data_IF_067212702887
#
_entry.id   IF_067212702887
#
_cell.length_a   1.000
_cell.length_b   1.000
_cell.length_c   1.000
_cell.angle_alpha   90.00
_cell.angle_beta   90.00
_cell.angle_gamma   90.00
#
_symmetry.space_group_name_H-M   'P 1'
#
loop_
_entity.id
_entity.type
_entity.pdbx_description
1 polymer ?
#
# COMPACT_ATOMS: atom_id res chain seq x y z
N UNK A 1 -12.37 -9.13 -20.19
CA UNK A 1 -13.18 -8.30 -20.15
C UNK A 1 -12.98 -7.90 -18.93
N UNK A 2 -12.99 -6.72 -19.22
CA UNK A 2 -13.36 -5.63 -17.62
C UNK A 2 -14.64 -4.99 -17.09
N UNK A 3 -15.44 -6.29 -16.64
CA UNK A 3 -16.80 -6.14 -16.52
C UNK A 3 -17.25 -5.39 -15.16
N UNK A 4 -16.66 -5.29 -14.32
CA UNK A 4 -16.54 -4.35 -12.81
C UNK A 4 -16.20 -2.77 -13.33
N UNK A 5 -15.04 -2.52 -14.61
CA UNK A 5 -14.55 -0.93 -14.60
C UNK A 5 -15.73 -0.21 -14.98
N UNK A 6 -17.05 -0.52 -15.51
CA UNK A 6 -17.87 0.44 -15.27
C UNK A 6 -18.15 1.01 -13.49
N UNK A 7 -18.31 0.15 -12.34
CA UNK A 7 -19.10 0.26 -11.64
C UNK A 7 -17.72 0.81 -10.83
N UNK A 8 -16.43 0.53 -10.50
CA UNK A 8 -15.19 1.39 -10.17
C UNK A 8 -15.18 2.86 -10.81
N UNK A 9 -15.23 2.96 -12.04
CA UNK A 9 -15.26 4.41 -12.32
C UNK A 9 -16.57 5.39 -11.71
N UNK A 10 -17.47 4.74 -11.92
CA UNK A 10 -18.85 5.42 -10.63
C UNK A 10 -18.34 5.85 -9.33
N UNK A 11 -17.33 4.80 -8.60
CA UNK A 11 -17.31 4.96 -7.24
C UNK A 11 -16.15 5.57 -6.67
N UNK A 12 -15.23 5.23 -7.69
CA UNK A 12 -13.50 5.48 -7.26
C UNK A 12 -12.81 4.98 -8.78
N UNK A 13 -12.68 5.93 -9.31
CA UNK A 13 -12.17 5.92 -10.41
C UNK A 13 -10.32 5.65 -10.22
N UNK A 14 -10.11 5.60 -9.40
CA UNK A 14 -8.60 5.33 -9.21
C UNK A 14 -8.62 3.94 -9.07
N UNK A 15 -9.33 3.67 -7.97
CA UNK A 15 -9.18 1.88 -7.47
C UNK A 15 -8.39 0.85 -8.62
N UNK A 16 -9.06 1.24 -10.06
CA UNK A 16 -8.15 0.31 -11.21
C UNK A 16 -6.67 0.15 -11.65
N UNK A 17 -6.37 1.36 -11.45
CA UNK A 17 -5.19 1.83 -11.38
C UNK A 17 -4.62 1.49 -10.10
N UNK A 18 -4.62 1.96 -9.24
CA UNK A 18 -4.15 1.33 -7.60
C UNK A 18 -4.32 -0.02 -7.62
N UNK A 19 -5.02 -0.94 -8.50
CA UNK A 19 -4.84 -2.57 -7.96
C UNK A 19 -3.99 -2.95 -8.95
N UNK A 20 -3.96 -2.34 -10.27
CA UNK A 20 -2.91 -2.78 -11.41
C UNK A 20 -1.80 -2.57 -10.52
N UNK A 21 -1.28 -1.06 -10.20
CA UNK A 21 0.07 -0.79 -9.35
C UNK A 21 0.25 -2.11 -8.12
N UNK A 22 -0.37 -2.17 -7.18
CA UNK A 22 -0.47 -3.21 -6.25
C UNK A 22 -0.13 -4.80 -7.03
N UNK A 23 -0.65 -4.90 -8.20
CA UNK A 23 0.03 -6.22 -8.77
C UNK A 23 1.57 -5.89 -9.17
N UNK A 24 1.84 -4.98 -9.94
CA UNK A 24 2.67 -4.59 -10.64
C UNK A 24 4.28 -4.56 -9.51
N UNK A 25 4.13 -3.82 -8.20
CA UNK A 25 4.88 -4.51 -6.99
C UNK A 25 4.85 -5.71 -6.32
N UNK A 26 3.51 -6.54 -5.94
CA UNK A 26 4.06 -7.72 -5.92
C UNK A 26 4.71 -8.87 -6.78
N UNK A 27 4.65 -8.62 -8.33
CA UNK A 27 5.26 -9.50 -9.34
C UNK A 27 6.77 -8.62 -9.05
N UNK A 28 6.82 -7.69 -8.96
CA UNK A 28 8.53 -7.51 -9.08
C UNK A 28 9.05 -8.04 -7.74
N UNK A 29 8.51 -8.13 -6.89
CA UNK A 29 8.78 -8.87 -5.17
C UNK A 29 8.99 -9.85 -5.96
N UNK A 30 7.86 -10.74 -6.37
CA UNK A 30 8.94 -12.12 -7.03
C UNK A 30 10.02 -12.38 -7.89
N UNK A 31 9.75 -11.67 -8.49
CA UNK A 31 11.07 -12.12 -9.64
C UNK A 31 12.45 -11.47 -8.52
N UNK A 32 12.34 -10.32 -7.60
CA UNK A 32 13.67 -9.51 -6.96
C UNK A 32 13.84 -10.94 -5.73
N UNK A 33 12.77 -12.00 -4.89
CA UNK A 33 13.29 -12.91 -4.42
C UNK A 33 14.46 -13.83 -4.95
N UNK A 34 14.48 -14.17 -6.05
CA UNK A 34 15.51 -15.11 -6.39
C UNK A 34 16.84 -14.33 -6.66
N UNK A 35 16.89 -13.27 -6.58
CA UNK A 35 18.56 -13.02 -7.30
C UNK A 35 18.93 -11.98 -6.09
N UNK A 36 20.26 -11.80 -5.96
CA UNK A 36 21.25 -11.53 -5.03
C UNK A 36 21.98 -10.49 -5.28
N UNK A 37 21.72 -8.86 -4.61
CA UNK A 37 22.72 -8.10 -5.55
C UNK A 37 21.54 -7.09 -5.85
N UNK A 38 20.56 -6.32 -4.70
CA UNK A 38 19.02 -5.39 -5.27
C UNK A 38 20.13 -3.88 -4.64
N UNK A 39 19.23 -3.03 -5.32
CA UNK A 39 19.66 -2.20 -6.00
C UNK A 39 18.39 -1.14 -4.36
N UNK A 40 19.07 0.22 -4.29
CA UNK A 40 17.94 1.02 -3.53
C UNK A 40 16.32 1.04 -3.85
N UNK A 41 16.15 1.09 -5.22
CA UNK A 41 14.96 0.72 -5.59
C UNK A 41 14.18 -0.17 -5.76
N UNK A 42 14.76 -1.36 -5.50
CA UNK A 42 14.23 -2.83 -5.39
C UNK A 42 14.18 -3.48 -4.10
N UNK A 43 15.03 -2.58 -3.11
CA UNK A 43 14.70 -3.10 -1.65
C UNK A 43 13.98 -1.84 -0.97
N UNK A 44 13.47 -0.78 -1.76
CA UNK A 44 12.08 -0.45 -1.13
C UNK A 44 10.53 -1.11 -1.92
N UNK A 45 10.92 -1.31 -2.75
CA UNK A 45 9.87 -2.27 -3.74
C UNK A 45 9.54 -3.93 -2.53
N UNK A 46 10.25 -4.58 -2.15
CA UNK A 46 10.63 -5.44 -1.35
C UNK A 46 9.79 -5.23 -0.01
N UNK A 47 10.20 -3.78 0.93
CA UNK A 47 9.85 -3.52 1.93
C UNK A 47 7.90 -3.37 1.72
N UNK A 48 7.66 -2.40 0.62
CA UNK A 48 6.03 -2.38 0.14
C UNK A 48 5.64 -3.65 -0.08
N UNK A 49 6.32 -4.29 -0.53
CA UNK A 49 5.54 -5.12 -0.85
C UNK A 49 5.25 -6.61 0.50
N UNK A 50 5.75 -6.68 1.30
CA UNK A 50 6.02 -7.22 2.32
C UNK A 50 4.79 -6.34 3.14
N UNK A 51 4.72 -4.98 3.55
CA UNK A 51 3.35 -4.25 4.44
C UNK A 51 2.37 -4.74 3.29
N UNK A 52 1.95 -4.68 2.04
CA UNK A 52 0.82 -5.08 1.37
C UNK A 52 1.12 -6.30 1.87
N UNK A 53 1.46 -7.20 1.57
CA UNK A 53 1.16 -8.71 2.07
C UNK A 53 0.88 -8.89 3.61
N UNK A 54 1.56 -8.21 4.51
CA UNK A 54 1.57 -8.42 5.86
C UNK A 54 -0.08 -7.61 6.73
N UNK A 55 -0.02 -6.38 6.17
CA UNK A 55 -1.10 -5.20 6.44
C UNK A 55 -2.38 -5.20 5.89
N UNK A 56 -1.78 -5.20 4.62
CA UNK A 56 -3.49 -5.40 3.06
C UNK A 56 -4.03 -6.43 2.92
N UNK A 57 -3.33 -7.53 2.75
CA UNK A 57 -3.66 -8.59 1.96
C UNK A 57 -3.91 -9.88 3.17
N UNK A 58 -3.10 -9.44 4.40
CA UNK A 58 -3.47 -10.29 5.88
C UNK A 58 -5.16 -9.94 6.45
N UNK A 59 -5.79 -10.77 6.32
CA UNK A 59 -7.11 -9.81 7.09
C UNK A 59 -7.44 -11.19 8.44
N UNK A 60 -8.01 -10.59 9.48
CA UNK A 60 -7.92 -11.93 10.26
C UNK A 60 -9.41 -11.53 10.32
N UNK A 61 -10.51 -12.73 10.76
CA UNK A 61 -11.66 -12.75 10.26
C UNK A 61 -12.51 -12.64 11.76
N UNK A 62 -11.63 -12.93 12.47
CA UNK A 62 -12.03 -13.03 14.31
C UNK A 62 -12.16 -12.04 14.47
N UNK A 63 -11.39 -10.90 14.41
CA UNK A 63 -11.56 -9.49 14.78
C UNK A 63 -12.16 -8.52 14.47
N UNK A 64 -12.59 -7.74 15.57
CA UNK A 64 -14.06 -6.74 15.47
C UNK A 64 -13.44 -5.55 13.81
N UNK A 65 -12.42 -5.53 14.09
CA UNK A 65 -11.83 -4.27 12.89
C UNK A 65 -11.62 -4.59 11.68
N UNK A 66 -11.24 -6.19 11.39
CA UNK A 66 -10.84 -6.67 10.28
C UNK A 66 -11.83 -7.69 9.97
N UNK A 67 -12.95 -8.09 10.55
CA UNK A 67 -13.72 -8.96 10.28
C UNK A 67 -14.82 -8.64 8.39
N UNK A 68 -14.56 -7.17 8.51
CA UNK A 68 -15.59 -6.78 7.15
C UNK A 68 -14.92 -5.50 7.02
N UNK A 69 -14.23 -5.26 5.98
CA UNK A 69 -13.53 -4.27 5.56
C UNK A 69 -14.60 -3.49 4.40
N UNK A 70 -14.77 -2.43 4.68
CA UNK A 70 -15.78 -2.00 3.74
C UNK A 70 -14.98 -0.94 2.78
N UNK A 71 -15.19 -0.90 1.18
CA UNK A 71 -15.10 -0.87 0.45
C UNK A 71 -13.85 0.45 0.03
N UNK A 72 -14.43 1.67 0.86
CA UNK A 72 -13.70 3.04 0.84
C UNK A 72 -12.60 3.07 1.33
N UNK A 73 -12.35 1.72 2.61
CA UNK A 73 -11.28 2.02 3.44
C UNK A 73 -10.16 0.99 2.92
N UNK A 74 -10.86 -0.16 2.08
CA UNK A 74 -9.69 -0.72 1.22
C UNK A 74 -9.40 0.44 0.21
N UNK A 75 -9.79 1.29 -0.47
CA UNK A 75 -9.02 1.73 -1.57
C UNK A 75 -7.97 3.03 -1.10
N UNK A 76 -8.74 3.35 0.31
CA UNK A 76 -7.73 4.89 0.92
C UNK A 76 -6.55 3.96 1.84
N UNK A 77 -6.17 2.78 2.00
CA UNK A 77 -5.38 2.26 2.61
C UNK A 77 -4.48 1.78 1.11
N UNK A 78 -5.23 1.20 0.35
CA UNK A 78 -3.84 1.00 -0.93
C UNK A 78 -3.60 2.47 -1.89
N UNK A 79 -4.29 3.18 -1.97
CA UNK A 79 -3.56 4.89 -1.90
C UNK A 79 -2.52 5.27 -1.26
N UNK A 80 -2.70 4.74 -0.26
CA UNK A 80 -1.60 5.27 0.59
C UNK A 80 -0.39 4.37 0.76
N UNK A 81 -0.46 3.20 0.71
CA UNK A 81 0.50 2.08 0.17
C UNK A 81 1.58 2.06 -1.21
N UNK A 82 0.47 2.70 -2.16
CA UNK A 82 1.26 3.14 -3.54
C UNK A 82 1.94 4.39 -3.26
N UNK A 83 0.98 5.10 -2.85
CA UNK A 83 1.57 6.90 -2.73
C UNK A 83 3.29 6.47 -2.21
N UNK A 84 3.20 5.89 -0.49
CA UNK A 84 4.38 6.07 0.00
C UNK A 84 5.56 5.71 -0.97
N UNK A 85 5.01 4.23 -1.73
CA UNK A 85 6.19 3.81 -2.71
C UNK A 85 6.75 4.58 -4.14
N UNK A 86 5.81 5.31 -4.52
CA UNK A 86 6.16 6.39 -5.72
C UNK A 86 7.06 7.77 -5.22
N UNK A 87 6.70 7.98 -3.87
CA UNK A 87 7.27 9.03 -3.36
C UNK A 87 8.82 8.56 -3.01
N UNK A 88 8.72 7.48 -2.43
CA UNK A 88 10.22 6.85 -2.12
C UNK A 88 10.91 6.78 -3.25
N UNK A 89 10.33 5.90 -4.32
CA UNK A 89 10.96 5.73 -5.66
C UNK A 89 11.45 6.94 -6.32
N UNK A 90 10.89 8.04 -6.27
CA UNK A 90 11.30 8.61 -6.42
C UNK A 90 12.30 9.91 -6.07
N UNK A 91 12.13 10.18 -4.77
CA UNK A 91 13.51 10.42 -4.02
C UNK A 91 14.41 9.68 -4.00
N UNK A 92 14.83 8.19 -4.17
CA UNK A 92 15.92 7.81 -4.87
C UNK A 92 16.38 7.84 -6.12
N UNK A 93 15.43 8.41 -7.24
CA UNK A 93 15.89 8.55 -8.18
C UNK A 93 16.34 9.96 -8.67
N UNK A 94 15.53 10.92 -7.65
CA UNK A 94 16.00 12.33 -7.51
C UNK A 94 17.70 12.26 -7.12
N UNK A 95 17.69 11.47 -6.50
CA UNK A 95 18.83 11.74 -5.30
C UNK A 95 19.79 10.89 -6.06
N UNK A 96 19.90 10.27 -7.01
CA UNK A 96 20.75 9.08 -7.89
C UNK A 96 21.43 8.55 -6.84
N UNK A 97 20.56 7.81 -5.80
CA UNK A 97 21.13 7.08 -4.67
C UNK A 97 21.94 7.48 -3.03
N UNK A 98 22.25 8.82 -3.22
CA UNK A 98 22.65 9.50 -2.22
C UNK A 98 22.04 9.06 -1.11
N UNK A 99 20.70 9.10 -1.01
CA UNK A 99 19.61 9.04 -0.10
C UNK A 99 19.52 7.51 -0.53
N UNK A 100 19.68 6.45 0.82
CA UNK A 100 19.58 5.30 0.67
C UNK A 100 18.45 5.17 1.50
N UNK A 101 17.71 3.88 1.43
CA UNK A 101 16.28 3.35 2.25
C UNK A 101 16.84 2.98 3.55
N UNK A 102 17.77 2.74 4.21
CA UNK A 102 17.84 2.57 5.82
C UNK A 102 17.66 4.30 6.05
N UNK A 103 17.80 5.11 5.72
CA UNK A 103 17.74 6.62 5.81
C UNK A 103 16.45 6.51 5.92
N UNK A 104 15.59 6.39 4.74
CA UNK A 104 14.23 6.46 4.92
C UNK A 104 13.53 5.77 5.64
N UNK A 105 13.76 4.72 6.12
CA UNK A 105 13.33 3.82 6.91
C UNK A 105 13.45 4.33 8.51
N UNK A 106 14.55 5.25 8.74
CA UNK A 106 14.95 5.47 10.04
C UNK A 106 14.01 6.85 10.18
N UNK A 107 14.10 7.48 9.21
CA UNK A 107 13.39 8.95 8.94
C UNK A 107 11.80 9.31 9.20
N UNK A 108 10.85 7.94 8.54
CA UNK A 108 9.98 7.69 8.23
C UNK A 108 9.11 6.84 8.98
N UNK A 109 9.83 6.11 10.35
CA UNK A 109 9.77 4.97 10.96
C UNK A 109 8.36 5.17 11.76
N UNK A 110 7.93 6.12 11.65
CA UNK A 110 6.63 6.61 12.44
C UNK A 110 5.31 6.55 11.30
N UNK A 111 5.35 6.62 9.94
CA UNK A 111 4.49 6.59 8.93
C UNK A 111 4.48 5.62 8.04
N UNK A 112 5.46 4.46 8.50
CA UNK A 112 5.65 3.07 8.18
C UNK A 112 4.58 2.44 9.21
N UNK A 113 4.95 2.52 10.30
CA UNK A 113 4.20 2.03 11.29
C UNK A 113 2.53 2.37 11.54
N UNK A 114 2.08 3.94 11.11
CA UNK A 114 1.11 4.14 10.23
C UNK A 114 0.20 3.56 9.17
N UNK A 115 0.88 3.43 8.03
CA UNK A 115 0.54 2.40 7.45
C UNK A 115 -0.01 1.14 7.56
N UNK A 116 1.21 0.51 8.80
CA UNK A 116 0.65 -0.92 8.98
C UNK A 116 -0.24 -0.71 10.15
N UNK A 117 -0.51 0.75 10.60
CA UNK A 117 -2.15 0.23 11.70
C UNK A 117 -3.25 0.94 10.86
N UNK A 118 -3.24 0.97 9.72
CA UNK A 118 -4.48 1.63 9.27
C UNK A 118 -5.39 0.58 9.52
N UNK A 119 -5.63 -0.60 9.14
CA UNK A 119 -6.01 -1.46 9.63
C UNK A 119 -7.21 -1.60 10.55
N UNK A 120 -6.51 -1.04 11.80
CA UNK A 120 -7.09 -1.00 13.17
C UNK A 120 -7.93 -0.26 13.13
N UNK A 121 -8.17 0.52 12.38
CA UNK A 121 -8.99 1.74 12.12
C UNK A 121 -10.63 0.92 12.32
N UNK A 122 -11.35 0.84 13.34
CA UNK A 122 -12.80 0.83 13.70
C UNK A 122 -13.43 2.40 12.91
N UNK A 123 -14.11 2.16 11.42
CA UNK A 123 -14.69 2.83 10.99
C UNK A 123 -16.06 2.67 12.07
N UNK A 124 -16.30 3.94 12.46
CA UNK A 124 -17.56 4.12 13.23
C UNK A 124 -19.04 3.90 12.54
N UNK A 125 -19.52 3.07 11.51
CA UNK A 125 -20.61 2.48 11.25
C UNK A 125 -21.62 2.60 11.81
N UNK A 126 -21.66 3.03 12.82
CA UNK A 126 -22.88 3.64 13.53
C UNK A 126 -22.88 4.71 13.71
N UNK A 127 -23.61 5.67 12.46
CA UNK A 127 -24.53 6.79 12.44
C UNK A 127 -23.03 8.43 12.47
N UNK A 128 -23.88 8.14 11.59
CA UNK A 128 -23.38 10.02 10.78
C UNK A 128 -21.68 10.14 10.79
N UNK A 129 -21.46 10.54 9.93
CA UNK A 129 -20.29 11.64 9.42
C UNK A 129 -18.87 10.75 8.32
N UNK A 130 -19.34 11.32 7.57
CA UNK A 130 -17.74 11.56 6.83
C UNK A 130 -16.97 12.13 7.65
N UNK A 131 -15.87 12.52 8.18
CA UNK A 131 -15.16 13.51 8.49
C UNK A 131 -13.81 13.51 7.56
N UNK A 132 -14.14 14.41 6.52
CA UNK A 132 -13.23 14.98 5.73
C UNK A 132 -11.69 14.61 5.65
#
# INVERSE_FOLDING_TARGET
MKVLEPYYEANDPEFSSLRDRCKEILQLEEELSEISGIGEKEKIALEVARIIKDDFLQQNGYSAYDRYCPFYKTTWMLRNMIGFYDHAVHLVEVTSGQITWAKIRDSMSDIIYKLSSMKFEVGIVEGLGFCA
#
